data_IF_216221685029
#
_entry.id   IF_216221685029
#
_cell.length_a   1.000
_cell.length_b   1.000
_cell.length_c   1.000
_cell.angle_alpha   90.00
_cell.angle_beta   90.00
_cell.angle_gamma   90.00
#
_symmetry.space_group_name_H-M   'P 1'
#
loop_
_entity.id
_entity.type
_entity.pdbx_description
1 polymer ?
#
# COMPACT_ATOMS: atom_id res chain seq x y z
N UNK A 1 4.29 6.88 8.70
CA UNK A 1 3.31 7.01 7.54
C UNK A 1 2.06 6.80 8.08
N UNK A 2 0.67 7.40 8.45
CA UNK A 2 -0.17 6.60 8.96
C UNK A 2 -0.83 5.67 7.61
N UNK A 3 -1.47 5.19 7.88
CA UNK A 3 -3.00 4.27 6.86
C UNK A 3 -3.62 4.98 6.05
N UNK A 4 -3.99 6.12 6.54
CA UNK A 4 -4.48 7.36 5.11
C UNK A 4 -4.02 7.52 4.26
N UNK A 5 -2.55 7.74 4.62
CA UNK A 5 -1.20 8.33 3.87
C UNK A 5 -1.03 6.76 2.57
N UNK A 6 -0.76 5.40 3.15
CA UNK A 6 -0.12 4.34 2.51
C UNK A 6 -1.43 4.01 1.72
N UNK A 7 -2.92 4.38 2.00
CA UNK A 7 -4.19 4.11 1.18
C UNK A 7 -4.03 4.92 0.06
N UNK A 8 -4.15 6.32 0.38
CA UNK A 8 -3.74 7.43 -0.80
C UNK A 8 -2.53 7.12 -1.69
N UNK A 9 -1.50 6.76 -1.16
CA UNK A 9 -0.42 6.45 -2.25
C UNK A 9 -0.49 5.11 -3.16
N UNK A 10 -1.24 3.84 -2.22
CA UNK A 10 -1.38 2.81 -3.23
C UNK A 10 -2.24 3.02 -4.17
N UNK A 11 -3.10 3.81 -3.96
CA UNK A 11 -4.37 4.03 -4.99
C UNK A 11 -4.09 4.95 -6.52
N UNK A 12 -2.96 6.28 -5.91
CA UNK A 12 -2.32 6.59 -6.48
C UNK A 12 -2.06 5.61 -7.49
N UNK A 13 -0.57 4.80 -7.00
CA UNK A 13 0.05 4.03 -7.93
C UNK A 13 -0.52 2.75 -8.52
N UNK A 14 -2.02 2.90 -8.20
CA UNK A 14 -3.01 1.78 -9.04
C UNK A 14 -3.28 2.89 -10.09
N UNK A 15 -3.84 3.83 -10.41
CA UNK A 15 -4.26 5.01 -11.37
C UNK A 15 -3.40 5.00 -12.33
N UNK A 16 -1.92 5.10 -11.63
CA UNK A 16 -0.92 5.39 -12.53
C UNK A 16 -0.52 4.35 -13.10
N UNK A 17 -0.59 2.68 -12.94
CA UNK A 17 -0.35 1.32 -13.88
C UNK A 17 -0.91 1.02 -15.00
N UNK A 18 -2.98 1.57 -14.71
CA UNK A 18 -4.03 1.55 -15.33
C UNK A 18 -3.64 2.51 -16.75
N UNK A 19 -3.26 3.48 -16.10
CA UNK A 19 -2.99 4.68 -17.21
C UNK A 19 -1.21 4.51 -17.66
N UNK A 20 -0.64 3.90 -17.45
CA UNK A 20 1.54 3.54 -17.83
C UNK A 20 1.04 3.65 -19.41
N UNK A 21 1.57 4.41 -20.04
CA UNK A 21 2.41 4.58 -21.32
C UNK A 21 2.72 3.50 -22.03
N UNK A 22 3.46 2.21 -20.76
CA UNK A 22 4.55 1.55 -21.40
C UNK A 22 4.75 0.19 -20.19
N UNK A 23 4.85 -0.75 -20.71
CA UNK A 23 4.80 -2.46 -19.80
C UNK A 23 5.68 -2.19 -18.46
N UNK A 24 6.97 -1.51 -18.91
CA UNK A 24 7.87 -0.97 -18.06
C UNK A 24 7.59 0.02 -16.77
N UNK A 25 6.81 1.08 -17.46
CA UNK A 25 6.10 2.02 -16.68
C UNK A 25 4.67 1.24 -15.29
N UNK A 26 4.13 0.39 -16.33
CA UNK A 26 3.20 -0.61 -15.31
C UNK A 26 3.53 -1.08 -14.68
N UNK A 27 4.79 -1.82 -15.14
CA UNK A 27 5.31 -2.60 -13.89
C UNK A 27 6.13 -2.05 -12.98
N UNK A 28 6.66 -0.99 -12.93
CA UNK A 28 7.29 -0.02 -11.82
C UNK A 28 6.37 0.45 -10.73
N UNK A 29 5.00 0.91 -11.24
CA UNK A 29 3.75 1.20 -10.50
C UNK A 29 2.76 -0.03 -9.80
N UNK A 30 3.07 -1.52 -10.20
CA UNK A 30 2.15 -2.27 -9.71
C UNK A 30 3.29 -3.07 -8.94
N UNK A 31 4.88 -2.62 -8.99
CA UNK A 31 5.87 -3.10 -7.46
C UNK A 31 5.54 -2.12 -6.04
N UNK A 32 5.32 -0.77 -6.71
CA UNK A 32 4.66 0.43 -5.68
C UNK A 32 3.50 -0.02 -5.16
N UNK A 33 2.45 -0.53 -5.55
CA UNK A 33 1.36 -1.04 -5.67
C UNK A 33 1.18 -2.15 -4.62
N UNK A 34 1.94 -3.29 -4.51
CA UNK A 34 2.44 -4.47 -4.05
C UNK A 34 3.12 -4.29 -2.50
N UNK A 35 4.18 -2.99 -2.49
CA UNK A 35 4.96 -2.64 -1.61
C UNK A 35 3.81 -1.69 -0.63
N UNK A 36 3.07 -0.95 -0.82
CA UNK A 36 2.30 0.06 -0.51
C UNK A 36 1.45 -1.05 0.75
N UNK A 37 0.59 -2.08 0.05
CA UNK A 37 -0.08 -3.48 0.12
C UNK A 37 0.46 -4.12 1.41
N UNK A 38 1.77 -4.55 1.14
CA UNK A 38 2.24 -5.06 2.34
C UNK A 38 2.39 -4.15 3.38
N UNK A 39 2.89 -2.85 3.46
CA UNK A 39 3.18 -2.02 4.59
C UNK A 39 1.61 -1.75 5.25
N UNK A 40 0.56 -1.51 4.71
CA UNK A 40 -0.98 -1.71 4.85
C UNK A 40 -1.06 -2.74 5.83
N UNK A 41 -0.94 -3.75 5.58
CA UNK A 41 -0.77 -5.41 6.32
C UNK A 41 -0.25 -5.24 7.34
N UNK A 42 1.23 -4.98 7.66
CA UNK A 42 2.36 -4.59 8.37
C UNK A 42 1.47 -3.89 9.86
N UNK A 43 0.82 -2.74 9.33
CA UNK A 43 0.18 -1.83 10.29
C UNK A 43 -0.63 -1.95 10.28
N UNK A 44 -1.75 -2.93 9.94
CA UNK A 44 -2.82 -3.29 10.50
C UNK A 44 -3.15 -4.57 11.26
N UNK A 45 -1.91 -5.07 11.26
CA UNK A 45 -1.64 -5.97 12.05
C UNK A 45 -1.09 -5.86 13.40
N UNK A 46 -0.16 -4.63 13.04
CA UNK A 46 0.46 -4.19 14.18
C UNK A 46 -0.74 -3.58 15.39
N UNK A 47 -1.68 -2.72 14.51
CA UNK A 47 -2.75 -1.91 15.41
C UNK A 47 -3.84 -3.28 15.94
N UNK A 48 -3.83 -4.27 15.27
CA UNK A 48 -4.84 -5.26 16.27
C UNK A 48 -3.80 -6.19 17.43
N UNK A 49 -2.77 -6.11 17.12
CA UNK A 49 -1.78 -6.63 18.39
C UNK A 49 -2.19 -5.31 19.38
N UNK A 50 -1.33 -4.24 19.17
CA UNK A 50 -1.86 -3.41 20.01
C UNK A 50 -2.88 -3.76 21.08
N UNK A 51 -4.07 -4.03 20.49
CA UNK A 51 -5.43 -3.88 21.39
C UNK A 51 -5.63 -5.27 21.79
N UNK A 52 -4.98 -6.20 22.07
CA UNK A 52 -5.16 -7.52 22.62
C UNK A 52 -4.17 -7.82 23.47
N UNK A 53 -3.24 -6.86 24.29
CA UNK A 53 -2.41 -6.95 25.09
C UNK A 53 -2.44 -6.11 26.52
N UNK A 54 -4.17 -6.11 27.01
CA UNK A 54 -4.31 -5.03 27.53
C UNK A 54 -5.81 -6.52 28.15
N UNK A 55 -5.50 -7.69 28.57
CA UNK A 55 -6.29 -8.30 29.47
C UNK A 55 -5.80 -9.04 30.48
#
# INVERSE_FOLDING_TARGET
MDLNYLYHRHQVSLFNADNAGCDQSRHAHLALVAAYAAEIDSRKRGTTAGLGAAQ
#
